data_IF_450695461574
#
_entry.id   IF_450695461574
#
_cell.length_a   1.000
_cell.length_b   1.000
_cell.length_c   1.000
_cell.angle_alpha   90.00
_cell.angle_beta   90.00
_cell.angle_gamma   90.00
#
_symmetry.space_group_name_H-M   'P 1'
#
loop_
_entity.id
_entity.type
_entity.pdbx_description
1 polymer ?
2 non-polymer ?
3 non-polymer ?
4 water ?
#
# COMPACT_ATOMS: atom_id res chain seq x y z
N UNK A 1 0.36 -30.39 -9.64
CA UNK A 1 1.33 -29.59 -10.42
C UNK A 1 0.88 -29.51 -11.88
N UNK A 2 1.05 -28.32 -12.49
CA UNK A 2 0.54 -28.07 -13.86
C UNK A 2 1.53 -28.47 -14.96
N UNK A 3 1.05 -29.27 -15.92
CA UNK A 3 1.86 -29.69 -17.07
C UNK A 3 2.10 -28.55 -18.05
N UNK A 4 3.37 -28.30 -18.33
CA UNK A 4 3.78 -27.26 -19.27
C UNK A 4 4.27 -27.85 -20.59
N UNK A 5 3.56 -27.52 -21.67
CA UNK A 5 3.99 -27.90 -23.02
C UNK A 5 4.06 -26.74 -23.99
N UNK A 6 5.27 -26.46 -24.44
CA UNK A 6 5.60 -25.28 -25.21
C UNK A 6 6.51 -25.62 -26.37
N UNK A 7 6.25 -24.97 -27.49
CA UNK A 7 7.06 -25.09 -28.70
C UNK A 7 7.26 -23.71 -29.31
N UNK A 8 8.41 -23.50 -29.94
CA UNK A 8 8.71 -22.29 -30.73
C UNK A 8 10.01 -22.52 -31.48
N UNK A 9 10.33 -21.60 -32.38
CA UNK A 9 11.63 -21.60 -33.02
C UNK A 9 12.35 -20.31 -32.65
N UNK A 10 13.64 -20.45 -32.35
CA UNK A 10 14.53 -19.33 -32.04
C UNK A 10 14.56 -18.42 -33.27
N UNK A 11 14.28 -17.14 -33.05
CA UNK A 11 14.39 -16.14 -34.11
C UNK A 11 15.85 -15.90 -34.49
N UNK A 12 16.07 -15.65 -35.78
CA UNK A 12 17.38 -15.44 -36.38
C UNK A 12 18.26 -14.43 -35.62
N UNK A 13 17.68 -13.33 -35.16
CA UNK A 13 18.47 -12.33 -34.44
C UNK A 13 18.75 -12.68 -32.98
N UNK A 14 18.31 -13.85 -32.52
CA UNK A 14 18.69 -14.38 -31.21
C UNK A 14 20.02 -15.13 -31.25
N UNK A 15 20.62 -15.16 -32.45
CA UNK A 15 21.97 -15.73 -32.66
C UNK A 15 22.91 -15.36 -31.51
N UNK A 16 23.46 -16.38 -30.84
CA UNK A 16 24.50 -16.15 -29.83
C UNK A 16 24.00 -16.01 -28.40
N UNK A 17 22.67 -15.92 -28.21
CA UNK A 17 22.08 -15.91 -26.86
C UNK A 17 22.29 -17.24 -26.14
N UNK A 18 22.46 -17.19 -24.83
CA UNK A 18 22.42 -18.39 -24.01
C UNK A 18 21.08 -19.08 -24.21
N UNK A 19 21.10 -20.42 -24.16
CA UNK A 19 19.87 -21.20 -24.24
C UNK A 19 18.83 -20.67 -23.24
N UNK A 20 19.21 -20.47 -21.99
CA UNK A 20 18.22 -19.99 -21.02
C UNK A 20 17.68 -18.60 -21.36
N UNK A 21 18.59 -17.68 -21.73
CA UNK A 21 18.23 -16.33 -22.23
C UNK A 21 17.30 -16.36 -23.47
N UNK A 22 17.61 -17.20 -24.46
CA UNK A 22 16.77 -17.27 -25.66
C UNK A 22 15.36 -17.83 -25.35
N UNK A 23 15.31 -18.85 -24.49
CA UNK A 23 14.02 -19.43 -24.08
C UNK A 23 13.20 -18.45 -23.28
N UNK A 24 13.86 -17.65 -22.44
CA UNK A 24 13.16 -16.59 -21.68
C UNK A 24 12.49 -15.57 -22.63
N UNK A 25 13.16 -15.27 -23.73
CA UNK A 25 12.62 -14.30 -24.70
C UNK A 25 11.44 -14.89 -25.48
N UNK A 26 11.53 -16.17 -25.84
CA UNK A 26 10.49 -16.84 -26.64
C UNK A 26 9.25 -17.13 -25.80
N UNK A 27 9.46 -17.40 -24.52
CA UNK A 27 8.39 -17.73 -23.56
C UNK A 27 8.47 -16.81 -22.34
N UNK A 28 8.06 -15.51 -22.49
CA UNK A 28 8.10 -14.58 -21.35
C UNK A 28 7.06 -14.83 -20.23
N UNK A 29 6.17 -15.81 -20.42
CA UNK A 29 5.21 -16.19 -19.39
C UNK A 29 5.85 -16.96 -18.23
N UNK A 30 7.14 -17.28 -18.36
CA UNK A 30 7.83 -18.14 -17.41
C UNK A 30 9.13 -17.52 -16.99
N UNK A 31 9.35 -17.49 -15.67
CA UNK A 31 10.52 -16.83 -15.11
C UNK A 31 11.80 -17.45 -15.64
N UNK A 32 12.85 -16.65 -15.57
CA UNK A 32 14.17 -17.02 -16.06
C UNK A 32 14.72 -18.27 -15.37
N UNK A 33 14.65 -18.29 -14.03
CA UNK A 33 15.16 -19.41 -13.24
C UNK A 33 14.35 -20.71 -13.44
N UNK A 34 13.02 -20.60 -13.47
CA UNK A 34 12.12 -21.68 -13.89
C UNK A 34 12.61 -22.36 -15.18
N UNK A 35 12.84 -21.57 -16.23
CA UNK A 35 13.38 -22.09 -17.50
C UNK A 35 14.74 -22.81 -17.34
N UNK A 36 15.62 -22.22 -16.52
CA UNK A 36 16.94 -22.80 -16.19
C UNK A 36 16.79 -24.21 -15.53
N UNK A 37 15.88 -24.32 -14.57
CA UNK A 37 15.54 -25.61 -13.92
C UNK A 37 15.03 -26.64 -14.91
N UNK A 38 14.26 -26.16 -15.88
CA UNK A 38 13.68 -27.03 -16.90
C UNK A 38 14.78 -27.61 -17.79
N UNK A 39 15.77 -26.77 -18.11
CA UNK A 39 16.89 -27.15 -18.97
C UNK A 39 17.75 -28.20 -18.27
N UNK A 40 18.16 -27.89 -17.04
CA UNK A 40 19.03 -28.79 -16.27
C UNK A 40 18.34 -30.14 -16.00
N UNK A 41 17.02 -30.13 -15.83
CA UNK A 41 16.29 -31.35 -15.52
C UNK A 41 15.89 -32.14 -16.79
N UNK A 42 16.60 -31.89 -17.91
CA UNK A 42 16.41 -32.64 -19.17
C UNK A 42 15.00 -32.47 -19.76
N UNK A 43 14.40 -31.32 -19.53
CA UNK A 43 13.02 -31.11 -19.99
C UNK A 43 12.87 -30.26 -21.25
N UNK A 44 14.01 -29.88 -21.86
CA UNK A 44 14.00 -29.12 -23.08
C UNK A 44 14.66 -29.89 -24.23
N UNK A 45 13.91 -30.02 -25.33
CA UNK A 45 14.45 -30.53 -26.60
C UNK A 45 14.77 -29.39 -27.57
N UNK A 46 15.90 -29.52 -28.26
CA UNK A 46 16.35 -28.59 -29.27
C UNK A 46 16.62 -29.42 -30.53
N UNK A 47 15.80 -29.21 -31.56
CA UNK A 47 15.80 -30.02 -32.79
C UNK A 47 15.66 -31.55 -32.56
N UNK A 48 14.73 -31.92 -31.67
CA UNK A 48 14.48 -33.32 -31.32
C UNK A 48 15.48 -33.97 -30.38
N UNK A 49 16.40 -33.17 -29.84
CA UNK A 49 17.45 -33.67 -28.95
C UNK A 49 17.46 -32.96 -27.57
N UNK A 50 17.57 -33.72 -26.48
CA UNK A 50 17.61 -33.14 -25.14
C UNK A 50 18.89 -32.31 -24.94
N UNK A 51 18.70 -31.06 -24.57
CA UNK A 51 19.81 -30.15 -24.31
C UNK A 51 19.69 -29.56 -22.90
N UNK A 52 20.69 -29.88 -22.08
CA UNK A 52 20.66 -29.53 -20.65
C UNK A 52 21.73 -28.52 -20.21
N UNK A 53 22.30 -27.81 -21.18
CA UNK A 53 23.26 -26.75 -20.86
C UNK A 53 22.64 -25.36 -21.03
N UNK A 54 22.22 -24.73 -19.91
CA UNK A 54 21.58 -23.40 -19.90
C UNK A 54 22.47 -22.32 -20.52
N UNK A 55 23.79 -22.52 -20.42
CA UNK A 55 24.77 -21.58 -20.94
C UNK A 55 25.03 -21.75 -22.46
N UNK A 56 24.59 -22.85 -23.05
CA UNK A 56 24.90 -23.13 -24.45
C UNK A 56 24.25 -22.12 -25.39
N UNK A 57 25.02 -21.67 -26.36
CA UNK A 57 24.61 -20.62 -27.30
C UNK A 57 23.76 -21.17 -28.45
N UNK A 58 22.63 -20.52 -28.70
CA UNK A 58 21.75 -20.81 -29.84
C UNK A 58 22.24 -20.17 -31.14
N UNK A 59 21.74 -20.68 -32.26
CA UNK A 59 22.11 -20.11 -33.55
C UNK A 59 20.98 -19.37 -34.29
N UNK A 60 19.75 -19.52 -33.81
CA UNK A 60 18.59 -19.01 -34.53
C UNK A 60 18.07 -20.04 -35.53
N UNK A 61 16.77 -20.32 -35.47
CA UNK A 61 16.17 -21.32 -36.34
C UNK A 61 16.01 -22.69 -35.69
N UNK A 62 16.59 -22.87 -34.49
CA UNK A 62 16.41 -24.10 -33.68
C UNK A 62 14.97 -24.27 -33.25
N UNK A 63 14.41 -25.46 -33.48
CA UNK A 63 13.10 -25.80 -32.97
C UNK A 63 13.17 -26.31 -31.51
N UNK A 64 12.43 -25.64 -30.63
CA UNK A 64 12.52 -25.89 -29.20
C UNK A 64 11.19 -26.49 -28.76
N UNK A 65 11.26 -27.51 -27.94
CA UNK A 65 10.07 -28.10 -27.32
C UNK A 65 10.34 -28.35 -25.82
N UNK A 66 9.39 -27.90 -24.98
CA UNK A 66 9.48 -28.11 -23.53
C UNK A 66 8.28 -28.93 -23.04
N UNK A 67 8.55 -29.94 -22.21
CA UNK A 67 7.54 -30.75 -21.52
C UNK A 67 7.98 -30.77 -20.06
N UNK A 68 7.32 -29.96 -19.22
CA UNK A 68 7.68 -29.81 -17.81
C UNK A 68 6.43 -29.66 -16.94
N UNK A 69 6.61 -29.40 -15.65
CA UNK A 69 5.44 -29.09 -14.82
C UNK A 69 5.74 -28.03 -13.76
N UNK A 70 4.71 -27.56 -13.06
CA UNK A 70 4.86 -26.50 -12.05
C UNK A 70 4.60 -27.03 -10.62
N UNK A 71 3.56 -26.56 -9.94
CA UNK A 71 3.33 -26.87 -8.52
C UNK A 71 1.97 -26.39 -8.01
N UNK A 75 0.28 -20.70 -1.95
CA UNK A 75 -0.12 -19.32 -1.79
C UNK A 75 -0.14 -18.95 -0.30
N UNK A 76 -0.73 -17.80 0.00
CA UNK A 76 -0.74 -17.23 1.33
C UNK A 76 -1.65 -18.02 2.23
N UNK A 77 -1.28 -18.12 3.50
CA UNK A 77 -2.00 -18.97 4.45
C UNK A 77 -3.05 -18.21 5.26
N UNK A 78 -4.21 -18.83 5.53
CA UNK A 78 -5.13 -18.20 6.51
C UNK A 78 -4.47 -18.16 7.89
N UNK A 79 -4.61 -17.03 8.58
CA UNK A 79 -4.12 -16.84 9.94
C UNK A 79 -5.19 -16.24 10.83
N UNK A 80 -5.25 -16.79 12.02
CA UNK A 80 -6.13 -16.40 13.08
C UNK A 80 -5.76 -14.98 13.59
N UNK A 81 -6.16 -13.94 12.88
CA UNK A 81 -5.82 -12.58 13.27
C UNK A 81 -7.17 -11.87 13.37
N UNK A 82 -7.58 -11.41 14.58
CA UNK A 82 -8.91 -10.75 14.67
C UNK A 82 -9.03 -9.44 13.83
N UNK A 83 -10.19 -9.19 13.27
CA UNK A 83 -10.47 -8.02 12.43
C UNK A 83 -11.62 -7.29 13.10
N UNK A 84 -11.57 -5.95 13.10
CA UNK A 84 -12.64 -5.15 13.65
C UNK A 84 -13.57 -4.83 12.48
N UNK A 85 -14.66 -5.58 12.36
CA UNK A 85 -15.59 -5.36 11.27
C UNK A 85 -16.63 -4.30 11.64
N UNK A 86 -16.61 -3.20 10.89
CA UNK A 86 -17.55 -2.07 10.98
C UNK A 86 -18.90 -2.40 10.32
N UNK A 87 -18.84 -3.02 9.15
CA UNK A 87 -20.03 -3.31 8.32
C UNK A 87 -19.68 -4.51 7.44
N UNK A 88 -20.64 -5.39 7.20
CA UNK A 88 -20.47 -6.46 6.24
C UNK A 88 -21.84 -6.78 5.62
N UNK A 89 -21.87 -6.96 4.31
CA UNK A 89 -23.10 -7.52 3.70
C UNK A 89 -22.68 -8.63 2.77
N UNK A 90 -23.49 -8.97 1.77
CA UNK A 90 -23.11 -10.08 0.91
C UNK A 90 -21.87 -9.79 0.07
N UNK A 91 -21.59 -8.50 -0.18
CA UNK A 91 -20.66 -8.10 -1.24
C UNK A 91 -19.38 -7.46 -0.75
N UNK A 92 -19.46 -6.81 0.41
CA UNK A 92 -18.31 -6.04 0.92
C UNK A 92 -18.14 -6.19 2.42
N UNK A 93 -16.92 -5.91 2.90
CA UNK A 93 -16.60 -5.82 4.30
C UNK A 93 -15.88 -4.47 4.53
N UNK A 94 -16.26 -3.79 5.60
CA UNK A 94 -15.57 -2.57 6.02
C UNK A 94 -14.93 -2.93 7.36
N UNK A 95 -13.62 -2.74 7.43
CA UNK A 95 -12.85 -3.02 8.63
C UNK A 95 -12.24 -1.74 9.20
N UNK A 96 -12.04 -1.72 10.52
CA UNK A 96 -11.27 -0.65 11.16
C UNK A 96 -9.89 -1.22 11.51
N UNK A 97 -8.89 -0.92 10.68
CA UNK A 97 -7.54 -1.52 10.87
C UNK A 97 -6.77 -0.84 12.01
N UNK A 98 -6.22 -1.64 12.95
CA UNK A 98 -5.33 -1.09 13.95
C UNK A 98 -3.93 -0.86 13.39
N UNK A 99 -3.09 -0.26 14.22
CA UNK A 99 -1.68 -0.10 13.88
C UNK A 99 -0.98 -1.46 14.00
N UNK A 100 0.25 -1.54 13.52
CA UNK A 100 1.05 -2.77 13.54
C UNK A 100 0.38 -3.90 12.75
N UNK A 101 -0.28 -3.56 11.64
CA UNK A 101 -0.89 -4.58 10.82
C UNK A 101 -0.72 -4.17 9.37
N UNK A 102 0.08 -4.96 8.66
CA UNK A 102 0.30 -4.81 7.24
C UNK A 102 -0.90 -5.32 6.45
N UNK A 103 -1.24 -4.66 5.35
CA UNK A 103 -2.38 -5.09 4.53
C UNK A 103 -2.15 -6.36 3.65
N UNK A 104 -1.06 -6.38 2.91
CA UNK A 104 -0.79 -7.44 1.94
C UNK A 104 0.65 -7.90 2.10
N UNK A 105 0.90 -9.22 1.98
CA UNK A 105 2.27 -9.74 2.04
C UNK A 105 3.21 -9.06 1.05
N UNK A 106 4.44 -8.82 1.50
CA UNK A 106 5.52 -8.38 0.63
C UNK A 106 6.86 -8.60 1.32
N UNK A 107 7.92 -8.09 0.70
CA UNK A 107 9.25 -8.18 1.29
C UNK A 107 9.25 -7.66 2.73
N UNK A 108 9.74 -8.47 3.65
CA UNK A 108 9.81 -8.09 5.06
C UNK A 108 8.59 -8.52 5.85
N UNK A 109 7.49 -8.82 5.16
CA UNK A 109 6.24 -9.25 5.83
C UNK A 109 5.60 -10.36 5.02
N UNK A 110 6.17 -11.58 5.08
CA UNK A 110 5.66 -12.74 4.34
C UNK A 110 4.23 -13.11 4.76
N UNK A 111 3.89 -12.86 6.02
CA UNK A 111 2.56 -13.25 6.55
C UNK A 111 2.15 -12.29 7.69
N UNK A 112 1.11 -12.64 8.43
CA UNK A 112 0.64 -11.81 9.53
C UNK A 112 -0.14 -10.58 9.09
N UNK A 113 -0.71 -10.63 7.89
CA UNK A 113 -1.28 -9.44 7.26
C UNK A 113 -2.80 -9.47 7.23
N UNK A 114 -3.42 -8.36 6.81
CA UNK A 114 -4.89 -8.37 6.67
C UNK A 114 -5.33 -9.43 5.71
N UNK A 115 -4.52 -9.65 4.67
CA UNK A 115 -4.88 -10.71 3.72
C UNK A 115 -4.97 -12.14 4.35
N UNK A 116 -3.96 -12.52 5.14
CA UNK A 116 -4.02 -13.74 5.93
C UNK A 116 -5.24 -13.79 6.85
N UNK A 117 -5.53 -12.66 7.49
CA UNK A 117 -6.74 -12.52 8.34
C UNK A 117 -8.05 -12.77 7.59
N UNK A 118 -8.16 -12.16 6.40
CA UNK A 118 -9.36 -12.37 5.52
C UNK A 118 -9.52 -13.82 5.07
N UNK A 119 -8.41 -14.44 4.61
CA UNK A 119 -8.41 -15.86 4.27
C UNK A 119 -8.94 -16.77 5.41
N UNK A 120 -8.69 -16.40 6.66
CA UNK A 120 -9.18 -17.13 7.80
C UNK A 120 -10.66 -16.83 8.06
N UNK A 121 -11.02 -15.55 8.13
CA UNK A 121 -12.41 -15.11 8.39
C UNK A 121 -13.43 -15.63 7.34
N UNK A 122 -13.08 -15.54 6.08
CA UNK A 122 -14.00 -15.87 4.98
C UNK A 122 -13.21 -16.57 3.88
N UNK A 123 -12.89 -17.89 4.05
CA UNK A 123 -12.13 -18.64 3.01
C UNK A 123 -12.58 -18.51 1.51
N UNK A 124 -13.91 -18.39 1.18
CA UNK A 124 -14.27 -18.15 -0.24
C UNK A 124 -13.69 -16.86 -0.88
N UNK A 125 -13.17 -15.95 -0.06
CA UNK A 125 -12.50 -14.77 -0.59
C UNK A 125 -11.22 -15.12 -1.35
N UNK A 126 -10.69 -16.33 -1.15
CA UNK A 126 -9.52 -16.79 -1.93
C UNK A 126 -9.80 -16.77 -3.44
N UNK A 127 -11.08 -16.78 -3.84
CA UNK A 127 -11.48 -16.72 -5.27
C UNK A 127 -11.52 -15.30 -5.87
N UNK A 128 -11.36 -14.30 -5.03
CA UNK A 128 -11.32 -12.91 -5.45
C UNK A 128 -9.85 -12.43 -5.52
N UNK A 129 -9.44 -11.75 -6.63
CA UNK A 129 -8.08 -11.18 -6.73
C UNK A 129 -7.65 -10.41 -5.46
N UNK A 130 -6.46 -10.75 -4.96
CA UNK A 130 -5.83 -10.13 -3.77
C UNK A 130 -6.76 -10.15 -2.57
N UNK A 131 -7.52 -11.23 -2.43
CA UNK A 131 -8.50 -11.42 -1.35
C UNK A 131 -9.43 -10.23 -1.23
N UNK A 132 -9.77 -9.64 -2.37
CA UNK A 132 -10.70 -8.51 -2.52
C UNK A 132 -10.21 -7.17 -1.94
N UNK A 133 -8.94 -7.13 -1.60
CA UNK A 133 -8.29 -5.89 -1.14
C UNK A 133 -8.13 -4.96 -2.36
N UNK A 134 -8.70 -3.74 -2.30
CA UNK A 134 -8.71 -2.82 -3.47
C UNK A 134 -7.91 -1.52 -3.23
N UNK A 135 -7.54 -1.27 -1.99
CA UNK A 135 -6.68 -0.13 -1.66
C UNK A 135 -5.91 -0.47 -0.37
N UNK A 136 -4.79 0.20 -0.16
CA UNK A 136 -3.97 -0.10 1.01
C UNK A 136 -4.08 1.00 2.09
N UNK A 137 -3.66 0.63 3.29
CA UNK A 137 -3.26 1.53 4.38
C UNK A 137 -1.91 1.03 4.83
N UNK A 138 -1.04 1.95 5.24
CA UNK A 138 0.26 1.61 5.80
C UNK A 138 0.12 0.80 7.07
N UNK A 139 1.16 0.04 7.42
CA UNK A 139 1.17 -0.78 8.61
C UNK A 139 0.69 -0.01 9.84
N UNK A 140 1.23 1.19 10.04
CA UNK A 140 0.94 2.01 11.24
C UNK A 140 -0.04 3.17 11.03
N UNK A 141 -0.81 3.09 9.96
CA UNK A 141 -1.93 3.96 9.73
C UNK A 141 -3.18 3.20 10.23
N UNK A 142 -4.02 3.88 10.99
CA UNK A 142 -5.22 3.22 11.47
C UNK A 142 -6.46 3.58 10.61
N UNK A 143 -7.52 2.77 10.71
CA UNK A 143 -8.79 3.23 10.16
C UNK A 143 -9.42 2.36 9.08
N UNK A 144 -10.34 2.99 8.35
CA UNK A 144 -11.23 2.29 7.44
C UNK A 144 -10.57 1.71 6.16
N UNK A 145 -10.98 0.51 5.75
CA UNK A 145 -10.61 -0.10 4.49
C UNK A 145 -11.88 -0.78 4.02
N UNK A 146 -12.11 -0.74 2.72
CA UNK A 146 -13.13 -1.56 2.10
C UNK A 146 -12.53 -2.72 1.30
N UNK A 147 -13.20 -3.89 1.43
CA UNK A 147 -12.75 -5.13 0.91
C UNK A 147 -13.96 -5.77 0.21
N UNK A 148 -13.76 -6.25 -1.02
CA UNK A 148 -14.76 -6.96 -1.84
C UNK A 148 -14.81 -8.45 -1.46
N UNK A 149 -16.02 -8.99 -1.31
CA UNK A 149 -16.15 -10.40 -0.95
C UNK A 149 -16.31 -11.26 -2.18
N UNK A 150 -16.68 -10.64 -3.29
CA UNK A 150 -17.04 -11.38 -4.49
C UNK A 150 -16.30 -10.82 -5.74
N UNK A 151 -16.24 -11.62 -6.80
CA UNK A 151 -15.62 -11.19 -8.06
C UNK A 151 -16.39 -10.01 -8.67
N UNK A 152 -17.73 -10.09 -8.84
CA UNK A 152 -18.38 -8.85 -9.33
C UNK A 152 -18.12 -7.59 -8.47
N UNK A 153 -18.23 -7.71 -7.14
CA UNK A 153 -17.97 -6.58 -6.21
C UNK A 153 -16.58 -5.98 -6.41
N UNK A 154 -15.57 -6.84 -6.52
CA UNK A 154 -14.16 -6.38 -6.69
C UNK A 154 -13.96 -5.60 -8.00
N UNK A 155 -14.47 -6.16 -9.11
CA UNK A 155 -14.37 -5.48 -10.42
C UNK A 155 -15.02 -4.10 -10.39
N UNK A 156 -16.19 -4.00 -9.80
CA UNK A 156 -16.89 -2.74 -9.68
C UNK A 156 -16.26 -1.72 -8.75
N UNK A 157 -15.67 -2.20 -7.63
CA UNK A 157 -14.96 -1.29 -6.70
C UNK A 157 -13.72 -0.74 -7.39
N UNK A 158 -12.98 -1.59 -8.09
CA UNK A 158 -11.82 -1.15 -8.89
C UNK A 158 -12.23 -0.08 -9.95
N UNK A 159 -13.33 -0.29 -10.66
CA UNK A 159 -13.86 0.76 -11.58
C UNK A 159 -14.21 2.08 -10.88
N UNK A 160 -14.88 1.99 -9.73
CA UNK A 160 -15.15 3.17 -8.94
C UNK A 160 -13.90 3.93 -8.51
N UNK A 161 -12.81 3.20 -8.23
CA UNK A 161 -11.58 3.89 -7.83
C UNK A 161 -10.99 4.60 -9.04
N UNK A 162 -10.94 3.89 -10.18
CA UNK A 162 -10.37 4.45 -11.41
C UNK A 162 -11.11 5.72 -11.84
N UNK A 163 -12.42 5.74 -11.62
CA UNK A 163 -13.28 6.88 -11.95
C UNK A 163 -13.33 7.91 -10.84
N UNK A 164 -12.54 7.68 -9.78
CA UNK A 164 -12.51 8.59 -8.63
C UNK A 164 -13.87 8.82 -8.01
N UNK A 165 -14.65 7.75 -7.82
CA UNK A 165 -15.98 7.86 -7.23
C UNK A 165 -16.06 7.37 -5.78
N UNK A 166 -14.92 6.99 -5.19
CA UNK A 166 -14.87 6.61 -3.75
C UNK A 166 -14.18 7.76 -2.95
N UNK A 167 -14.85 8.27 -1.93
CA UNK A 167 -14.21 9.25 -1.08
C UNK A 167 -13.50 8.52 0.08
N UNK A 168 -12.21 8.80 0.23
CA UNK A 168 -11.40 8.24 1.32
C UNK A 168 -10.78 9.44 2.02
N UNK A 169 -11.33 9.71 3.20
CA UNK A 169 -10.93 10.85 4.00
C UNK A 169 -10.04 10.38 5.17
N UNK A 170 -9.03 11.18 5.50
CA UNK A 170 -8.17 10.89 6.65
C UNK A 170 -8.10 12.09 7.60
N UNK A 171 -7.73 11.84 8.84
CA UNK A 171 -7.38 12.93 9.77
C UNK A 171 -5.90 12.73 10.11
N UNK A 172 -5.18 13.84 10.21
CA UNK A 172 -3.75 13.78 10.47
C UNK A 172 -3.34 15.00 11.32
N UNK A 173 -2.25 14.80 12.06
CA UNK A 173 -1.55 15.92 12.70
C UNK A 173 -0.18 16.07 12.05
N UNK A 174 0.07 17.26 11.55
CA UNK A 174 1.29 17.57 10.81
C UNK A 174 2.16 18.54 11.60
N UNK A 175 3.45 18.48 11.35
CA UNK A 175 4.40 19.35 11.99
C UNK A 175 4.39 20.75 11.35
N UNK A 176 4.43 21.80 12.15
CA UNK A 176 4.53 23.12 11.58
C UNK A 176 3.19 23.86 11.56
N UNK A 177 3.25 25.15 11.32
CA UNK A 177 2.08 25.99 11.24
C UNK A 177 1.72 26.07 9.77
N UNK A 178 0.48 25.72 9.44
CA UNK A 178 0.05 25.76 8.04
C UNK A 178 -0.97 26.86 7.95
N UNK A 179 -0.94 27.58 6.82
CA UNK A 179 -1.74 28.79 6.63
C UNK A 179 -3.07 28.51 5.88
N UNK A 180 -3.04 27.55 4.95
CA UNK A 180 -4.17 27.28 4.08
C UNK A 180 -4.27 25.79 3.69
N UNK A 181 -5.50 25.36 3.43
CA UNK A 181 -5.74 24.09 2.77
C UNK A 181 -5.24 24.20 1.34
N UNK A 182 -5.34 23.11 0.58
CA UNK A 182 -4.86 23.08 -0.81
C UNK A 182 -4.77 21.67 -1.39
N UNK A 183 -3.88 21.49 -2.37
CA UNK A 183 -3.79 20.25 -3.13
C UNK A 183 -2.32 19.99 -3.42
N UNK A 184 -1.88 18.75 -3.21
CA UNK A 184 -0.57 18.32 -3.70
C UNK A 184 -0.79 17.39 -4.87
N UNK A 185 -0.28 17.76 -6.02
CA UNK A 185 -0.49 16.97 -7.22
C UNK A 185 0.90 16.79 -7.75
N UNK A 186 1.55 15.71 -7.31
CA UNK A 186 2.99 15.45 -7.56
C UNK A 186 3.18 13.95 -7.67
N UNK A 187 3.85 13.49 -8.74
CA UNK A 187 3.89 12.06 -8.89
C UNK A 187 4.83 11.41 -7.89
N UNK A 188 4.56 10.15 -7.54
CA UNK A 188 5.33 9.47 -6.50
C UNK A 188 6.06 8.23 -7.01
N UNK A 189 7.30 8.07 -6.56
CA UNK A 189 8.09 6.91 -6.92
C UNK A 189 8.80 6.34 -5.71
N UNK A 190 9.49 5.23 -5.91
CA UNK A 190 10.46 4.78 -4.94
C UNK A 190 11.58 5.82 -4.83
N UNK A 191 12.09 6.03 -3.62
CA UNK A 191 13.20 6.92 -3.41
C UNK A 191 14.46 6.27 -4.06
N UNK A 192 15.23 7.07 -4.85
CA UNK A 192 16.45 6.64 -5.60
C UNK A 192 17.48 5.93 -4.73
N UNK A 193 17.73 6.43 -3.52
CA UNK A 193 18.79 5.87 -2.67
C UNK A 193 18.37 5.24 -1.31
N UNK A 194 17.18 5.59 -0.82
CA UNK A 194 16.69 5.11 0.46
C UNK A 194 15.59 4.10 0.26
N UNK A 195 15.89 2.84 0.53
CA UNK A 195 14.95 1.75 0.21
C UNK A 195 13.67 1.72 1.09
N UNK A 196 13.72 2.44 2.21
CA UNK A 196 12.59 2.56 3.10
C UNK A 196 11.61 3.63 2.61
N UNK A 197 12.11 4.57 1.79
CA UNK A 197 11.35 5.73 1.40
C UNK A 197 10.68 5.64 0.04
N UNK A 198 9.56 6.38 -0.07
CA UNK A 198 8.98 6.83 -1.31
C UNK A 198 9.40 8.31 -1.47
N UNK A 199 9.18 8.92 -2.63
CA UNK A 199 9.62 10.29 -2.93
C UNK A 199 8.77 10.91 -4.03
N UNK A 200 8.58 12.22 -3.96
CA UNK A 200 8.04 12.94 -5.12
C UNK A 200 9.14 12.86 -6.21
N UNK A 201 8.72 12.57 -7.44
CA UNK A 201 9.65 12.36 -8.58
C UNK A 201 8.90 12.50 -9.89
N UNK A 202 9.44 13.31 -10.83
CA UNK A 202 8.79 13.52 -12.12
C UNK A 202 8.47 12.22 -12.85
N UNK A 203 9.26 11.17 -12.67
CA UNK A 203 8.96 9.88 -13.30
C UNK A 203 8.19 8.86 -12.44
N UNK A 204 7.61 9.31 -11.33
CA UNK A 204 6.74 8.43 -10.55
C UNK A 204 5.35 8.38 -11.13
N UNK A 205 4.46 7.69 -10.41
CA UNK A 205 3.04 7.59 -10.74
C UNK A 205 2.28 8.81 -10.23
N UNK A 206 1.38 9.38 -11.08
CA UNK A 206 0.60 10.59 -10.73
C UNK A 206 -0.20 10.36 -9.43
N UNK A 207 -0.27 11.39 -8.59
CA UNK A 207 -0.83 11.26 -7.25
C UNK A 207 -1.37 12.59 -6.83
N UNK A 208 -2.61 12.60 -6.34
CA UNK A 208 -3.28 13.81 -5.91
C UNK A 208 -3.89 13.63 -4.52
N UNK A 209 -3.51 14.56 -3.64
CA UNK A 209 -4.00 14.60 -2.29
C UNK A 209 -4.60 15.98 -2.07
N UNK A 210 -5.81 16.06 -1.50
CA UNK A 210 -6.39 17.33 -1.07
C UNK A 210 -6.37 17.42 0.45
N UNK A 211 -6.15 18.62 0.97
CA UNK A 211 -5.99 18.78 2.43
C UNK A 211 -6.65 20.09 2.88
N UNK A 212 -7.21 20.05 4.08
CA UNK A 212 -7.83 21.20 4.67
C UNK A 212 -7.43 21.24 6.14
N UNK A 213 -7.41 22.45 6.69
CA UNK A 213 -6.95 22.68 8.05
C UNK A 213 -8.15 22.64 8.97
N UNK A 214 -8.14 21.69 9.92
CA UNK A 214 -9.25 21.53 10.87
C UNK A 214 -9.07 22.44 12.07
N UNK A 215 -7.80 22.60 12.48
CA UNK A 215 -7.50 23.24 13.78
C UNK A 215 -6.02 23.57 13.82
N UNK A 216 -5.71 24.78 14.32
CA UNK A 216 -4.34 25.23 14.48
C UNK A 216 -3.86 24.90 15.90
N UNK A 217 -2.63 24.46 15.99
CA UNK A 217 -1.94 24.35 17.27
C UNK A 217 -0.72 25.26 17.17
N UNK A 218 0.09 25.32 18.23
CA UNK A 218 1.21 26.28 18.23
C UNK A 218 2.26 26.04 17.13
N UNK A 219 2.81 24.82 17.09
CA UNK A 219 3.80 24.47 16.06
C UNK A 219 3.40 23.16 15.34
N UNK A 220 2.10 22.85 15.37
CA UNK A 220 1.50 21.68 14.72
C UNK A 220 0.17 22.10 14.12
N UNK A 221 -0.41 21.27 13.23
CA UNK A 221 -1.69 21.64 12.56
C UNK A 221 -2.49 20.34 12.40
N UNK A 222 -3.79 20.35 12.71
CA UNK A 222 -4.65 19.20 12.43
C UNK A 222 -5.28 19.39 11.07
N UNK A 223 -5.21 18.32 10.28
CA UNK A 223 -5.67 18.28 8.90
C UNK A 223 -6.72 17.20 8.67
N UNK A 224 -7.60 17.46 7.71
CA UNK A 224 -8.28 16.38 7.02
C UNK A 224 -7.89 16.36 5.54
N UNK A 225 -7.73 15.15 5.01
CA UNK A 225 -7.24 14.95 3.62
C UNK A 225 -8.19 14.02 2.87
N UNK A 226 -8.24 14.17 1.54
CA UNK A 226 -9.07 13.29 0.72
C UNK A 226 -8.17 12.92 -0.45
N UNK A 227 -8.13 11.64 -0.74
CA UNK A 227 -7.23 11.14 -1.78
C UNK A 227 -7.97 10.92 -3.12
N UNK A 228 -7.29 11.21 -4.22
CA UNK A 228 -7.83 10.84 -5.55
C UNK A 228 -7.16 9.56 -6.07
N UNK A 229 -5.99 9.25 -5.50
CA UNK A 229 -5.17 8.12 -5.85
C UNK A 229 -4.71 7.49 -4.54
N UNK A 230 -4.18 6.28 -4.55
CA UNK A 230 -3.71 5.67 -3.32
C UNK A 230 -2.35 5.07 -3.46
N UNK A 231 -1.36 5.87 -3.90
CA UNK A 231 0.02 5.44 -3.96
C UNK A 231 0.59 5.10 -2.56
N UNK A 232 1.63 4.28 -2.54
CA UNK A 232 2.33 3.89 -1.31
C UNK A 232 2.86 5.12 -0.61
N UNK A 233 2.51 5.23 0.66
CA UNK A 233 2.93 6.34 1.54
C UNK A 233 2.43 7.70 1.03
N UNK A 234 1.35 7.75 0.23
CA UNK A 234 0.98 8.99 -0.49
C UNK A 234 0.85 10.21 0.43
N UNK A 235 0.00 10.11 1.46
CA UNK A 235 -0.15 11.26 2.40
C UNK A 235 1.15 11.64 3.06
N UNK A 236 1.89 10.65 3.59
CA UNK A 236 3.13 10.87 4.29
C UNK A 236 4.15 11.59 3.42
N UNK A 237 4.34 11.12 2.19
CA UNK A 237 5.31 11.72 1.29
C UNK A 237 4.89 13.10 0.74
N UNK A 238 3.62 13.24 0.33
CA UNK A 238 3.10 14.55 -0.09
C UNK A 238 3.21 15.59 1.04
N UNK A 239 2.86 15.20 2.29
CA UNK A 239 2.91 16.16 3.43
C UNK A 239 4.36 16.53 3.73
N UNK A 240 5.23 15.54 3.75
CA UNK A 240 6.68 15.79 3.86
C UNK A 240 7.23 16.70 2.73
N UNK A 241 6.81 16.46 1.48
CA UNK A 241 7.23 17.25 0.30
C UNK A 241 6.99 18.77 0.47
N UNK A 242 5.83 19.15 1.04
CA UNK A 242 5.45 20.54 1.25
C UNK A 242 5.96 21.10 2.61
N UNK A 243 6.81 20.30 3.28
CA UNK A 243 7.57 20.63 4.52
C UNK A 243 6.72 20.60 5.79
N UNK A 244 5.66 19.77 5.76
CA UNK A 244 4.78 19.51 6.92
C UNK A 244 4.64 18.00 7.13
N UNK A 245 5.78 17.31 7.44
CA UNK A 245 5.69 15.86 7.64
C UNK A 245 4.80 15.57 8.84
N UNK A 246 4.19 14.40 8.86
CA UNK A 246 3.31 14.00 9.95
C UNK A 246 4.07 13.76 11.25
N UNK A 247 3.46 14.21 12.34
CA UNK A 247 3.93 13.89 13.69
C UNK A 247 4.11 12.37 13.86
N UNK A 248 5.25 11.97 14.45
CA UNK A 248 5.50 10.60 14.79
C UNK A 248 5.89 9.71 13.62
N UNK A 249 5.98 10.30 12.42
CA UNK A 249 6.27 9.53 11.23
C UNK A 249 7.73 9.05 11.35
N UNK A 250 7.95 7.71 11.35
CA UNK A 250 9.33 7.28 11.67
C UNK A 250 10.27 7.37 10.49
N UNK A 251 9.72 7.63 9.30
CA UNK A 251 10.48 7.60 8.06
C UNK A 251 10.68 9.02 7.55
N UNK A 252 9.61 9.84 7.51
CA UNK A 252 9.71 11.15 6.87
C UNK A 252 9.86 12.30 7.91
N UNK A 253 9.52 12.04 9.14
CA UNK A 253 9.69 13.10 10.15
C UNK A 253 11.08 13.12 10.79
N UNK A 254 11.42 14.22 11.47
CA UNK A 254 12.71 14.34 12.16
C UNK A 254 12.46 14.27 13.66
N UNK A 255 13.40 14.77 14.45
CA UNK A 255 13.21 14.84 15.89
C UNK A 255 11.99 15.72 16.20
N UNK A 256 11.13 15.30 17.15
CA UNK A 256 10.00 16.15 17.61
C UNK A 256 10.52 17.54 18.05
N UNK A 257 9.81 18.60 17.69
CA UNK A 257 10.18 19.95 18.11
C UNK A 257 8.98 20.51 18.86
N UNK A 258 9.04 20.47 20.19
CA UNK A 258 7.97 20.99 21.02
C UNK A 258 8.02 22.53 21.00
N UNK A 259 6.89 23.20 21.19
CA UNK A 259 6.96 24.66 21.23
C UNK A 259 7.57 25.15 22.56
N UNK A 260 7.97 26.43 22.59
CA UNK A 260 8.56 26.99 23.81
C UNK A 260 7.58 26.93 24.99
N UNK A 261 8.04 26.39 26.12
CA UNK A 261 7.24 26.42 27.35
C UNK A 261 6.16 25.34 27.38
N UNK A 262 6.27 24.34 26.51
CA UNK A 262 5.39 23.15 26.53
C UNK A 262 5.42 22.46 27.90
N UNK A 263 4.26 22.07 28.40
CA UNK A 263 4.16 21.29 29.64
C UNK A 263 4.93 19.96 29.58
N UNK A 264 5.16 19.36 30.75
CA UNK A 264 5.77 18.04 30.84
C UNK A 264 4.92 16.98 30.13
N UNK A 265 3.60 17.06 30.31
CA UNK A 265 2.66 16.12 29.68
C UNK A 265 2.70 16.22 28.14
N UNK A 266 2.79 17.44 27.64
CA UNK A 266 2.89 17.71 26.20
C UNK A 266 4.18 17.10 25.64
N UNK A 267 5.32 17.39 26.28
CA UNK A 267 6.61 16.91 25.81
C UNK A 267 6.63 15.37 25.81
N UNK A 268 6.10 14.78 26.88
CA UNK A 268 6.01 13.34 27.06
C UNK A 268 5.14 12.64 25.97
N UNK A 269 3.96 13.18 25.77
CA UNK A 269 3.02 12.63 24.78
C UNK A 269 3.63 12.71 23.40
N UNK A 270 4.24 13.86 23.10
CA UNK A 270 4.85 14.07 21.77
C UNK A 270 6.02 13.15 21.50
N UNK A 271 6.89 12.98 22.51
CA UNK A 271 8.05 12.08 22.34
C UNK A 271 7.71 10.61 22.20
N UNK A 272 6.68 10.18 22.92
CA UNK A 272 6.23 8.82 22.85
C UNK A 272 5.47 8.45 21.56
N UNK A 273 4.86 9.43 20.90
CA UNK A 273 4.06 9.18 19.69
C UNK A 273 4.91 8.61 18.56
N UNK A 274 4.73 7.31 18.32
CA UNK A 274 5.69 6.52 17.48
C UNK A 274 5.14 5.93 16.17
N UNK A 275 4.12 6.57 15.64
CA UNK A 275 3.63 6.21 14.32
C UNK A 275 3.20 7.53 13.72
N UNK A 276 3.13 7.59 12.40
CA UNK A 276 2.51 8.73 11.74
C UNK A 276 1.12 8.99 12.39
N UNK A 277 0.86 10.25 12.77
CA UNK A 277 -0.45 10.66 13.31
C UNK A 277 -1.40 10.73 12.10
N UNK A 278 -1.95 9.58 11.71
CA UNK A 278 -2.67 9.43 10.40
C UNK A 278 -3.75 8.36 10.58
N UNK A 279 -5.01 8.68 10.25
CA UNK A 279 -6.15 7.77 10.52
C UNK A 279 -7.16 7.90 9.35
N UNK A 280 -7.60 6.77 8.78
CA UNK A 280 -8.61 6.79 7.69
C UNK A 280 -9.97 6.89 8.38
N UNK A 281 -10.55 8.07 8.32
CA UNK A 281 -11.64 8.37 9.21
C UNK A 281 -13.06 8.18 8.57
N UNK A 282 -13.20 8.33 7.26
CA UNK A 282 -14.51 8.28 6.58
C UNK A 282 -14.32 7.68 5.23
N UNK A 283 -15.27 6.84 4.85
CA UNK A 283 -15.31 6.24 3.53
C UNK A 283 -16.74 6.46 2.99
N UNK A 284 -16.85 6.89 1.75
CA UNK A 284 -18.15 7.08 1.12
C UNK A 284 -18.06 6.56 -0.30
N UNK A 285 -19.02 5.70 -0.65
CA UNK A 285 -19.05 5.06 -1.94
C UNK A 285 -20.48 4.71 -2.40
N UNK A 286 -20.61 4.47 -3.69
CA UNK A 286 -21.77 3.81 -4.29
C UNK A 286 -21.58 2.31 -4.17
N UNK A 287 -22.48 1.68 -3.43
CA UNK A 287 -22.38 0.23 -3.26
C UNK A 287 -22.21 -0.48 -4.62
N UNK A 288 -21.21 -1.40 -4.74
CA UNK A 288 -20.88 -1.95 -6.04
C UNK A 288 -21.98 -2.80 -6.67
N UNK A 289 -22.95 -3.22 -5.85
CA UNK A 289 -24.07 -4.06 -6.34
C UNK A 289 -25.35 -3.25 -6.40
N UNK A 290 -25.76 -2.66 -5.28
CA UNK A 290 -26.99 -1.86 -5.24
C UNK A 290 -26.87 -0.41 -5.76
N UNK A 291 -25.65 0.06 -6.07
CA UNK A 291 -25.41 1.48 -6.32
C UNK A 291 -26.00 2.47 -5.33
N UNK A 292 -26.42 2.04 -4.14
CA UNK A 292 -26.90 2.98 -3.12
C UNK A 292 -25.70 3.67 -2.45
N UNK A 293 -25.73 5.00 -2.28
CA UNK A 293 -24.64 5.71 -1.62
C UNK A 293 -24.58 5.38 -0.12
N UNK A 294 -23.37 5.04 0.34
CA UNK A 294 -23.14 4.63 1.73
C UNK A 294 -21.93 5.36 2.32
N UNK A 295 -21.91 5.56 3.63
CA UNK A 295 -20.81 6.25 4.34
C UNK A 295 -20.54 5.59 5.69
N UNK A 296 -19.26 5.36 6.00
CA UNK A 296 -18.87 4.80 7.29
C UNK A 296 -17.79 5.72 7.93
N UNK A 297 -17.71 5.67 9.26
CA UNK A 297 -16.75 6.45 10.05
C UNK A 297 -16.03 5.52 11.01
N UNK A 298 -14.72 5.70 11.15
CA UNK A 298 -13.96 5.09 12.25
C UNK A 298 -13.56 6.18 13.22
N UNK A 299 -13.93 6.02 14.51
CA UNK A 299 -13.63 7.02 15.55
C UNK A 299 -12.12 7.29 15.60
N UNK A 300 -11.70 8.51 15.92
CA UNK A 300 -10.26 8.73 16.15
C UNK A 300 -9.71 7.83 17.30
N UNK A 301 -8.63 7.09 17.04
CA UNK A 301 -8.10 6.18 18.07
C UNK A 301 -7.56 6.96 19.27
N UNK A 302 -7.55 6.29 20.42
CA UNK A 302 -7.12 6.94 21.66
C UNK A 302 -5.76 7.61 21.58
N UNK A 303 -4.78 6.98 20.92
CA UNK A 303 -3.45 7.62 20.77
C UNK A 303 -3.49 9.04 20.20
N UNK A 304 -4.25 9.23 19.12
CA UNK A 304 -4.39 10.51 18.49
C UNK A 304 -5.28 11.47 19.27
N UNK A 305 -6.35 10.96 19.89
CA UNK A 305 -7.20 11.74 20.75
C UNK A 305 -6.34 12.40 21.82
N UNK A 306 -5.55 11.62 22.57
CA UNK A 306 -4.64 12.24 23.55
C UNK A 306 -3.66 13.30 22.97
N UNK A 307 -3.04 12.96 21.84
CA UNK A 307 -2.13 13.87 21.12
C UNK A 307 -2.85 15.18 20.76
N UNK A 308 -4.02 15.07 20.16
CA UNK A 308 -4.78 16.27 19.72
C UNK A 308 -5.20 17.13 20.95
N UNK A 309 -5.70 16.47 21.99
CA UNK A 309 -6.17 17.20 23.17
C UNK A 309 -5.05 17.95 23.88
N UNK A 310 -3.86 17.34 23.95
CA UNK A 310 -2.69 18.02 24.52
C UNK A 310 -2.22 19.23 23.73
N UNK A 311 -2.18 19.07 22.42
CA UNK A 311 -1.82 20.17 21.56
C UNK A 311 -2.88 21.27 21.62
N UNK A 312 -4.16 20.90 21.71
CA UNK A 312 -5.26 21.89 21.78
C UNK A 312 -5.18 22.68 23.12
N UNK A 313 -5.00 21.96 24.23
CA UNK A 313 -4.90 22.62 25.56
C UNK A 313 -3.70 23.55 25.59
N UNK A 314 -2.57 23.10 25.04
CA UNK A 314 -1.39 23.96 24.88
C UNK A 314 -1.63 25.26 24.09
N UNK A 315 -2.28 25.17 22.93
CA UNK A 315 -2.54 26.33 22.09
C UNK A 315 -3.46 27.32 22.81
N UNK A 316 -4.55 26.81 23.42
CA UNK A 316 -5.50 27.62 24.17
C UNK A 316 -4.81 28.32 25.37
N UNK A 317 -4.07 27.57 26.19
CA UNK A 317 -3.28 28.16 27.29
C UNK A 317 -2.34 29.30 26.86
N UNK A 318 -1.63 29.13 25.75
CA UNK A 318 -0.65 30.12 25.28
C UNK A 318 -1.24 31.22 24.39
N UNK A 319 -2.57 31.34 24.42
CA UNK A 319 -3.31 32.51 23.90
C UNK A 319 -3.69 33.47 25.04
N UNK A 320 -2.97 33.36 26.17
CA UNK A 320 -3.05 34.25 27.34
C UNK A 320 -1.68 34.28 28.03
N UNK A 321 -1.42 35.33 28.79
CA UNK A 321 -0.15 35.41 29.55
C UNK A 321 -0.15 34.46 30.79
N UNK A 322 -1.20 33.62 30.88
CA UNK A 322 -1.43 32.68 31.99
C UNK A 322 -0.36 31.58 32.17
N UNK A 323 0.33 31.65 33.31
CA UNK A 323 1.03 30.50 33.87
C UNK A 323 0.86 30.64 35.38
N UNK A 324 0.01 29.79 35.97
CA UNK A 324 -0.33 29.92 37.39
C UNK A 324 0.12 28.74 38.26
#
# INVERSE_FOLDING_TARGET
AQRVQLTATVSENQLGQRLDQALAEMFPDYSRSRIKEWILDQRVLVNGKVCDKPKEKVLGGEQVAINAEIEEEARFEPQDIPLDIVYEDEDIIIINKPRDLVVHPGAGNPDGTVLNALLHYYPPIADVPRAGIVHRLDKDTTGLMVVAKTVPAQTRLVESLQRREITREYEAVAIGHMTAGGTVDEPISRHPTKRTHMAVHPMGKPAVTHYRIMEHFRVHTRLRLRLETGRTHQIRVHMAHITHPLVGDPVYGGRPRPPKGASEAFISTLRKFDRQALHATMLRLYHPISGIEMEWHAPIPQDMVELIEVMRADFEEHKDEVDWL
#
